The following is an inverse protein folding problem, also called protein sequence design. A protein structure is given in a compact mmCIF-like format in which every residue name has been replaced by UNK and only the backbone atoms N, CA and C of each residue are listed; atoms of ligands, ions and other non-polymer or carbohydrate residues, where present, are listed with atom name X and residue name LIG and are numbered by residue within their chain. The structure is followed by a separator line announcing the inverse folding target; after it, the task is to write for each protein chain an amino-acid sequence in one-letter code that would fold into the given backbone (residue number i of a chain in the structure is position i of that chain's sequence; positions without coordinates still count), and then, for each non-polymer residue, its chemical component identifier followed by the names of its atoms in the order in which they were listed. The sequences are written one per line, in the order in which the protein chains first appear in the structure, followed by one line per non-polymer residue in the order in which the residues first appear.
data_IF_709195838686
#
_entry.id   IF_709195838686
#
_cell.length_a   1.000
_cell.length_b   1.000
_cell.length_c   1.000
_cell.angle_alpha   90.00
_cell.angle_beta   90.00
_cell.angle_gamma   90.00
#
_symmetry.space_group_name_H-M   'P 1'
#
loop_
_entity.id
_entity.type
_entity.pdbx_description
1 polymer ?
#
# COMPACT_ATOMS: atom_id res chain seq x y z
N UNK A 1 -5.19 11.19 9.25
CA UNK A 1 -4.43 9.95 8.42
C UNK A 1 -4.91 9.60 7.26
N UNK A 2 -4.13 9.86 6.42
CA UNK A 2 -4.79 9.15 5.11
C UNK A 2 -4.79 7.75 4.45
N UNK A 3 -5.12 6.82 4.91
CA UNK A 3 -5.10 5.42 4.76
C UNK A 3 -5.29 4.84 3.56
N UNK A 4 -4.18 3.91 3.01
CA UNK A 4 -4.35 3.45 1.53
C UNK A 4 -4.38 2.06 1.47
N UNK A 5 -5.16 1.72 1.09
CA UNK A 5 -5.21 -0.33 0.75
C UNK A 5 -4.49 -0.18 -0.84
N UNK A 6 -3.44 -1.01 -0.86
CA UNK A 6 -2.77 -0.96 -2.51
C UNK A 6 -3.48 -2.77 -2.38
N UNK A 7 -3.65 -2.82 -3.78
CA UNK A 7 -3.84 -4.03 -4.40
C UNK A 7 -3.36 -4.00 -5.65
N UNK A 8 -2.15 -5.31 -5.02
CA UNK A 8 -0.99 -5.63 -5.80
C UNK A 8 0.49 -4.84 -5.53
N UNK A 9 1.31 -5.97 -5.73
CA UNK A 9 2.59 -5.61 -5.07
C UNK A 9 3.81 -6.26 -6.17
N UNK A 10 3.83 -6.16 -7.49
CA UNK A 10 4.41 -6.11 -8.62
C UNK A 10 5.47 -5.12 -8.66
N UNK A 11 5.79 -4.90 -10.28
CA UNK A 11 6.60 -3.56 -10.53
C UNK A 11 6.38 -2.12 -9.92
N UNK A 12 4.88 -1.76 -10.78
CA UNK A 12 4.13 -0.77 -10.52
C UNK A 12 3.81 -0.63 -8.98
N UNK A 13 3.12 -1.85 -8.02
CA UNK A 13 3.21 -1.40 -6.90
C UNK A 13 4.40 -0.99 -6.03
N UNK A 14 5.18 -1.76 -6.25
CA UNK A 14 6.55 -1.39 -5.88
C UNK A 14 7.41 -0.20 -5.86
N UNK A 15 6.67 0.33 -7.11
CA UNK A 15 7.30 1.60 -7.19
C UNK A 15 6.32 2.49 -7.06
N UNK A 16 5.31 2.66 -6.61
CA UNK A 16 4.20 2.97 -5.81
C UNK A 16 4.22 3.13 -3.98
N UNK A 17 4.47 2.35 -3.24
CA UNK A 17 5.41 1.96 -1.95
C UNK A 17 6.78 2.84 -1.91
N UNK A 18 7.60 2.97 -2.71
CA UNK A 18 8.81 4.11 -3.14
C UNK A 18 8.84 5.08 -2.88
N UNK A 19 7.92 5.37 -3.99
CA UNK A 19 7.57 6.86 -4.20
C UNK A 19 6.85 7.54 -2.64
N UNK A 20 5.87 6.46 -2.36
CA UNK A 20 5.40 7.25 -1.10
C UNK A 20 6.12 7.16 0.32
N UNK A 21 7.09 6.42 0.26
CA UNK A 21 8.13 6.57 1.39
C UNK A 21 9.26 7.76 1.03
N UNK A 22 9.83 7.78 -0.06
CA UNK A 22 10.92 8.84 -0.46
C UNK A 22 10.62 10.02 -0.11
N UNK A 23 9.08 10.22 -0.96
CA UNK A 23 8.29 11.62 -1.46
C UNK A 23 7.38 11.84 0.24
N UNK A 24 6.76 11.14 1.01
CA UNK A 24 6.38 10.91 2.50
C UNK A 24 6.13 12.34 2.50
N UNK A 25 7.41 13.44 3.42
CA UNK A 25 7.07 14.60 3.71
C UNK A 25 6.78 15.52 2.64
N UNK A 26 6.92 15.75 1.94
CA UNK A 26 6.44 16.65 0.57
C UNK A 26 4.98 16.44 0.01
N UNK A 27 4.73 14.63 -0.18
CA UNK A 27 3.40 14.82 -0.33
C UNK A 27 2.58 14.93 1.26
N UNK A 28 2.68 14.92 2.35
CA UNK A 28 1.71 15.07 3.24
C UNK A 28 2.18 16.62 3.98
N UNK A 29 2.80 17.24 3.36
CA UNK A 29 2.70 18.71 3.27
C UNK A 29 1.88 19.17 2.27
N UNK A 30 2.15 18.64 0.62
CA UNK A 30 0.57 19.21 -0.07
C UNK A 30 -0.67 19.20 0.24
N UNK A 31 -0.38 17.78 0.63
CA UNK A 31 -2.13 17.46 1.28
C UNK A 31 -2.61 17.71 2.86
N UNK A 32 -1.79 18.27 3.49
CA UNK A 32 -1.60 18.54 5.12
C UNK A 32 -2.11 17.58 6.12
N UNK A 33 -1.67 16.14 5.32
CA UNK A 33 -2.22 15.04 5.78
C UNK A 33 -1.06 14.25 6.00
N UNK A 34 -1.35 13.18 6.85
CA UNK A 34 -0.37 12.47 7.27
C UNK A 34 -0.21 10.97 6.22
N UNK A 35 -0.05 10.38 5.52
CA UNK A 35 0.05 8.90 4.58
C UNK A 35 1.05 7.67 5.00
N UNK A 36 -0.23 6.87 5.10
CA UNK A 36 0.13 5.90 5.83
C UNK A 36 -0.56 4.33 4.47
N UNK A 37 0.60 3.80 4.19
CA UNK A 37 0.13 2.02 3.63
C UNK A 37 -0.64 1.54 4.95
N UNK A 38 -1.49 1.19 4.77
CA UNK A 38 -2.28 0.23 5.69
C UNK A 38 -2.16 -0.80 5.85
N UNK A 39 -2.60 -1.35 4.22
CA UNK A 39 -2.56 -2.61 3.80
C UNK A 39 -2.30 -3.26 2.49
N UNK A 40 -1.87 -3.95 2.12
CA UNK A 40 -1.36 -4.57 0.75
C UNK A 40 -1.86 -5.93 0.34
N UNK A 41 -2.68 -6.28 -0.67
CA UNK A 41 -2.80 -7.20 -1.45
C UNK A 41 -2.11 -8.31 -2.31
N UNK A 42 -1.38 -9.01 -1.51
CA UNK A 42 -0.63 -9.75 -2.10
C UNK A 42 -0.90 -11.52 -2.74
N UNK A 43 -0.05 -11.95 -3.45
CA UNK A 43 -0.45 -13.43 -3.73
C UNK A 43 0.22 -14.15 -2.82
N UNK A 44 1.45 -13.90 -2.21
CA UNK A 44 1.94 -14.79 -1.37
C UNK A 44 2.78 -13.59 -0.83
N UNK A 45 2.62 -14.11 0.91
CA UNK A 45 3.30 -13.06 1.72
C UNK A 45 4.89 -13.47 1.58
N UNK A 46 5.14 -14.49 1.77
CA UNK A 46 6.76 -14.90 1.76
C UNK A 46 7.29 -14.91 0.44
N UNK A 47 6.86 -14.57 -0.75
CA UNK A 47 7.67 -13.94 -1.83
C UNK A 47 8.78 -13.18 -1.53
N UNK A 48 10.03 -13.23 -2.07
CA UNK A 48 11.11 -12.37 -1.88
C UNK A 48 10.65 -10.74 -2.64
N UNK A 49 11.38 -10.05 -2.05
CA UNK A 49 10.84 -8.67 -2.58
C UNK A 49 11.75 -7.69 -2.50
N UNK A 50 12.26 -6.52 -3.26
CA UNK A 50 13.10 -5.90 -3.65
C UNK A 50 13.37 -4.66 -2.22
N UNK A 51 12.22 -4.54 -2.27
CA UNK A 51 11.92 -3.62 -0.90
C UNK A 51 11.05 -4.00 0.24
N UNK A 52 11.84 -3.58 1.55
CA UNK A 52 10.99 -4.16 2.82
C UNK A 52 9.87 -3.20 2.91
N UNK A 53 9.14 -4.13 3.24
CA UNK A 53 7.81 -4.07 3.93
C UNK A 53 7.38 -4.68 5.17
N UNK A 54 6.59 -4.08 5.87
CA UNK A 54 6.25 -4.69 7.51
C UNK A 54 5.45 -6.04 6.90
N UNK A 55 5.92 -6.95 6.96
CA UNK A 55 4.93 -8.30 7.00
C UNK A 55 2.97 -8.46 7.76
N UNK A 56 3.32 -7.41 8.51
CA UNK A 56 2.08 -7.13 8.94
C UNK A 56 0.24 -6.43 7.79
N UNK A 57 1.34 -5.94 7.40
CA UNK A 57 0.92 -5.00 5.86
C UNK A 57 0.41 -5.39 4.95
N UNK A 58 0.84 -7.00 4.84
CA UNK A 58 0.85 -7.82 3.72
C UNK A 58 -0.77 -8.64 3.87
N UNK A 59 -1.34 -9.11 3.20
CA UNK A 59 -2.69 -10.08 2.83
C UNK A 59 -2.75 -10.47 2.08
N UNK A 60 -3.14 -12.04 2.09
CA UNK A 60 -3.71 -12.52 0.92
C UNK A 60 -5.41 -12.33 0.61
N UNK A 61 -6.26 -11.74 1.70
CA UNK A 61 -7.29 -11.72 1.64
C UNK A 61 -7.62 -10.35 1.52
N UNK A 62 -8.75 -9.92 0.07
CA UNK A 62 -9.02 -9.01 -0.57
C UNK A 62 -10.17 -8.14 0.36
N UNK A 63 -10.54 -9.06 1.52
CA UNK A 63 -11.93 -8.29 2.03
C UNK A 63 -11.33 -7.71 3.74
N UNK A 64 -9.67 -7.97 3.67
CA UNK A 64 -9.23 -6.92 4.71
C UNK A 64 -9.00 -5.65 4.28
N UNK A 65 -9.51 -5.26 3.17
CA UNK A 65 -8.97 -3.61 2.32
C UNK A 65 -10.40 -3.24 2.13
N UNK A 66 -10.87 -4.41 1.28
CA UNK A 66 -12.28 -3.78 1.14
C UNK A 66 -13.42 -3.31 1.65
N UNK A 67 -13.23 -3.99 2.94
CA UNK A 67 -14.30 -3.76 4.06
C UNK A 67 -13.92 -2.93 5.13
N UNK A 68 -12.72 -2.47 5.07
CA UNK A 68 -11.97 -1.96 6.25
C UNK A 68 -12.28 -0.45 6.42
N UNK A 69 -13.17 -0.23 6.78
CA UNK A 69 -13.46 1.24 7.59
C UNK A 69 -12.35 2.68 7.18
N UNK A 70 -11.27 2.06 7.71
CA UNK A 70 -9.75 2.69 8.16
C UNK A 70 -9.00 3.31 7.00
N UNK A 71 -10.06 2.59 5.50
CA UNK A 71 -9.16 2.53 4.68
C UNK A 71 -9.56 3.91 3.60
N UNK A 72 -9.28 5.02 3.46
CA UNK A 72 -9.46 6.09 2.73
C UNK A 72 -9.74 5.66 0.80
N UNK A 73 -8.24 5.16 0.60
CA UNK A 73 -8.14 5.13 -0.96
C UNK A 73 -8.00 3.95 -1.07
N UNK A 74 -8.62 3.24 -2.33
CA UNK A 74 -7.83 2.26 -2.73
C UNK A 74 -7.14 2.31 -4.05
N UNK A 75 -5.95 1.74 -4.15
CA UNK A 75 -5.10 1.93 -5.27
C UNK A 75 -5.03 0.04 -5.94
N UNK A 76 -5.78 0.11 -7.31
CA UNK A 76 -5.24 -0.98 -7.83
C UNK A 76 -4.53 -0.84 -9.23
N UNK A 77 -3.86 -1.70 -9.02
CA UNK A 77 -2.13 -1.96 -10.09
C UNK A 77 -2.28 -3.48 -10.14
N UNK A 78 -2.64 -4.44 -10.16
CA UNK A 78 -3.12 -5.88 -10.75
C UNK A 78 -3.55 -6.23 -12.13
N UNK A 79 -2.37 -6.79 -12.73
CA UNK A 79 -3.24 -7.02 -13.84
C UNK A 79 -3.93 -8.41 -13.82
N UNK A 80 -5.36 -8.78 -14.40
CA UNK A 80 -6.12 -9.46 -14.28
C UNK A 80 -5.95 -10.98 -15.17
#
# INVERSE_FOLDING_TARGET
MLNIGLLGLGTVGTGIVQILEERKKYLEKLIKQEISISKILVKDIDKKRDIEIDKEKLTTDIYEIIEDDNIDIIIEVWEV
#
